data_IF_700588276915
#
_entry.id   IF_700588276915
#
_cell.length_a   1.000
_cell.length_b   1.000
_cell.length_c   1.000
_cell.angle_alpha   90.00
_cell.angle_beta   90.00
_cell.angle_gamma   90.00
#
_symmetry.space_group_name_H-M   'P 1'
#
loop_
_entity.id
_entity.type
_entity.pdbx_description
1 polymer ?
#
# COMPACT_ATOMS: atom_id res chain seq x y z
N UNK A 1 -72.08 -9.54 18.84
CA UNK A 1 -71.38 -9.62 17.39
C UNK A 1 -70.32 -8.33 18.03
N UNK A 2 -68.83 -9.26 17.67
CA UNK A 2 -67.87 -8.27 18.53
C UNK A 2 -67.03 -8.16 17.14
N UNK A 3 -67.09 -6.64 17.50
CA UNK A 3 -65.79 -5.89 16.24
C UNK A 3 -65.17 -4.94 17.10
N UNK A 4 -64.36 -5.21 18.19
CA UNK A 4 -63.28 -4.33 18.38
C UNK A 4 -62.01 -4.49 17.51
N UNK A 5 -61.36 -2.92 16.96
CA UNK A 5 -60.06 -3.34 16.95
C UNK A 5 -59.64 -1.43 16.64
N UNK A 6 -59.26 -0.57 17.79
CA UNK A 6 -58.09 -0.37 17.89
C UNK A 6 -57.40 0.12 17.03
N UNK A 7 -57.47 1.83 16.87
CA UNK A 7 -56.94 2.43 16.21
C UNK A 7 -55.41 3.15 17.30
N UNK A 8 -54.30 1.87 16.82
CA UNK A 8 -52.92 2.26 17.70
C UNK A 8 -52.70 3.39 16.82
N UNK A 9 -51.81 4.13 17.31
CA UNK A 9 -50.79 5.65 16.97
C UNK A 9 -49.48 4.96 16.21
N UNK A 10 -49.73 5.85 15.13
CA UNK A 10 -48.33 5.16 14.22
C UNK A 10 -47.21 6.14 15.40
N UNK A 11 -46.11 4.60 15.31
CA UNK A 11 -45.53 5.31 16.24
C UNK A 11 -44.56 6.45 15.39
N UNK A 12 -44.05 7.28 15.84
CA UNK A 12 -42.93 8.39 15.12
C UNK A 12 -41.36 7.92 14.84
N UNK A 13 -41.72 7.79 13.32
CA UNK A 13 -40.23 7.29 13.51
C UNK A 13 -39.14 8.30 14.24
N UNK A 14 -37.86 7.60 14.67
CA UNK A 14 -37.11 7.95 15.86
C UNK A 14 -35.81 8.11 14.45
N UNK A 15 -35.27 9.39 14.24
CA UNK A 15 -34.56 9.91 13.38
C UNK A 15 -33.01 9.32 13.67
N UNK A 16 -32.89 8.57 12.76
CA UNK A 16 -31.34 7.92 13.11
C UNK A 16 -30.28 8.78 12.64
N UNK A 17 -30.36 10.28 13.15
CA UNK A 17 -29.59 11.12 12.37
C UNK A 17 -28.27 11.15 13.96
N UNK A 18 -27.19 11.31 13.61
CA UNK A 18 -25.97 12.01 14.78
C UNK A 18 -25.50 11.44 15.62
N UNK A 19 -25.69 9.94 15.63
CA UNK A 19 -24.57 9.14 16.24
C UNK A 19 -23.18 9.72 15.48
N UNK A 20 -22.30 10.26 16.33
CA UNK A 20 -20.69 11.05 15.92
C UNK A 20 -20.11 9.41 15.85
N UNK A 21 -19.56 9.22 14.68
CA UNK A 21 -18.44 8.08 14.03
C UNK A 21 -17.40 8.10 15.47
N UNK A 22 -17.53 6.34 15.82
CA UNK A 22 -16.60 6.03 16.52
C UNK A 22 -15.31 6.47 16.24
N UNK A 23 -14.21 6.95 16.87
CA UNK A 23 -12.64 7.44 16.41
C UNK A 23 -12.00 6.27 15.70
N UNK A 24 -11.60 6.61 14.66
CA UNK A 24 -10.88 6.00 13.57
C UNK A 24 -9.41 5.06 14.30
N UNK A 25 -9.49 3.69 14.14
CA UNK A 25 -7.72 3.16 15.10
C UNK A 25 -7.13 3.21 13.94
N UNK A 26 -5.71 3.28 14.81
CA UNK A 26 -4.60 2.47 13.83
C UNK A 26 -4.53 2.23 13.14
N UNK A 27 -5.35 0.92 12.93
CA UNK A 27 -5.57 -0.38 12.18
C UNK A 27 -6.35 0.33 10.74
N UNK A 28 -7.31 1.01 11.19
CA UNK A 28 -8.08 1.30 10.20
C UNK A 28 -7.68 2.09 9.02
N UNK A 29 -6.48 2.74 9.22
CA UNK A 29 -5.79 3.61 8.08
C UNK A 29 -4.53 2.80 7.75
N UNK A 30 -3.93 1.87 7.91
CA UNK A 30 -2.61 0.89 7.78
C UNK A 30 -2.54 0.82 6.36
N UNK A 31 -3.91 -0.05 6.23
CA UNK A 31 -3.92 -0.55 4.82
C UNK A 31 -4.34 0.81 3.77
N UNK A 32 -4.94 1.63 4.17
CA UNK A 32 -5.42 2.89 3.31
C UNK A 32 -4.34 3.25 2.88
N UNK A 33 -3.32 3.71 3.25
CA UNK A 33 -2.38 4.28 3.15
C UNK A 33 -1.20 3.86 2.31
N UNK A 34 -0.81 3.90 1.05
CA UNK A 34 0.67 3.16 0.59
C UNK A 34 1.59 3.51 -0.18
N UNK A 35 2.62 3.20 -0.41
CA UNK A 35 3.85 3.69 -1.47
C UNK A 35 3.90 3.38 -2.62
N UNK A 36 3.62 4.01 -3.32
CA UNK A 36 4.11 3.72 -4.75
C UNK A 36 4.99 3.26 -5.56
N UNK A 37 6.02 3.43 -4.70
CA UNK A 37 7.24 2.70 -5.44
C UNK A 37 7.93 1.21 -4.70
N UNK A 38 6.73 1.01 -3.83
CA UNK A 38 6.52 -0.32 -3.09
C UNK A 38 6.41 -1.85 -4.03
N UNK A 39 5.10 -1.35 -4.85
CA UNK A 39 4.68 -2.45 -5.62
C UNK A 39 5.80 -2.56 -7.01
N UNK A 40 6.85 -1.23 -7.57
CA UNK A 40 7.41 -1.06 -8.44
C UNK A 40 8.85 -2.07 -8.30
N UNK A 41 9.26 -1.95 -6.98
CA UNK A 41 10.32 -2.37 -6.32
C UNK A 41 10.00 -3.92 -5.97
N UNK A 42 9.09 -4.15 -5.63
CA UNK A 42 8.86 -5.59 -5.12
C UNK A 42 8.71 -6.09 -6.80
N UNK A 43 8.24 -5.87 -7.53
CA UNK A 43 8.41 -6.57 -8.85
C UNK A 43 9.69 -6.74 -9.34
N UNK A 44 10.69 -6.10 -9.03
CA UNK A 44 11.90 -5.57 -9.98
C UNK A 44 13.09 -6.61 -8.93
N UNK A 45 12.75 -6.71 -7.86
CA UNK A 45 13.28 -7.50 -6.60
C UNK A 45 13.04 -8.95 -7.03
N UNK A 46 11.58 -9.22 -7.46
CA UNK A 46 11.23 -10.38 -7.88
C UNK A 46 11.92 -11.40 -9.13
N UNK A 47 11.92 -10.03 -10.29
CA UNK A 47 12.32 -10.38 -11.44
C UNK A 47 13.58 -10.54 -11.29
N UNK A 48 14.64 -9.58 -11.00
CA UNK A 48 16.00 -10.23 -10.38
C UNK A 48 16.45 -11.05 -8.87
N UNK A 49 15.66 -12.08 -8.86
CA UNK A 49 16.09 -13.23 -8.00
C UNK A 49 15.89 -14.24 -8.79
N UNK A 50 14.69 -14.29 -9.77
CA UNK A 50 14.18 -15.16 -10.85
C UNK A 50 15.40 -15.24 -11.41
N UNK A 51 16.15 -14.32 -12.12
CA UNK A 51 17.41 -14.09 -13.22
C UNK A 51 18.45 -14.25 -12.11
N UNK A 52 18.66 -14.56 -11.32
CA UNK A 52 19.63 -14.73 -10.46
C UNK A 52 20.50 -13.39 -9.90
N UNK A 53 20.04 -12.15 -10.06
CA UNK A 53 20.88 -11.42 -10.13
C UNK A 53 21.25 -10.82 -8.73
N UNK A 54 20.87 -11.54 -8.11
CA UNK A 54 20.64 -10.66 -6.46
C UNK A 54 22.30 -11.56 -6.14
N UNK A 55 22.97 -10.80 -5.03
CA UNK A 55 23.90 -11.08 -4.14
C UNK A 55 23.34 -12.07 -3.50
N UNK A 56 22.25 -12.37 -3.04
CA UNK A 56 21.61 -12.89 -1.81
C UNK A 56 20.52 -13.45 -2.22
N UNK A 57 19.67 -14.91 -2.14
CA UNK A 57 18.56 -14.88 -2.08
C UNK A 57 17.55 -15.80 -0.61
N UNK A 58 17.71 -15.35 0.39
CA UNK A 58 17.79 -15.64 1.43
C UNK A 58 16.08 -14.64 1.77
N UNK A 59 15.27 -14.69 2.62
CA UNK A 59 14.65 -14.16 2.96
C UNK A 59 15.18 -12.58 3.43
N UNK A 60 15.32 -12.42 3.88
CA UNK A 60 16.04 -11.47 5.13
C UNK A 60 17.13 -10.59 4.46
N UNK A 61 17.48 -10.88 3.21
CA UNK A 61 18.65 -10.15 2.38
C UNK A 61 17.40 -9.22 1.24
N UNK A 62 16.23 -10.25 0.96
CA UNK A 62 15.14 -9.99 -0.04
C UNK A 62 14.39 -8.64 0.76
N UNK A 63 14.43 -8.52 2.09
CA UNK A 63 13.25 -7.58 2.92
C UNK A 63 14.83 -6.26 2.90
N UNK A 64 16.15 -6.59 3.09
CA UNK A 64 17.10 -5.62 3.50
C UNK A 64 16.99 -4.90 2.40
N UNK A 65 16.84 -5.55 1.09
CA UNK A 65 17.30 -4.74 -0.39
C UNK A 65 15.64 -3.50 -0.30
N UNK A 66 14.75 -4.32 -0.49
CA UNK A 66 13.28 -4.23 -0.54
C UNK A 66 13.25 -2.82 0.41
N UNK A 67 13.70 -2.82 1.44
CA UNK A 67 13.62 -1.75 2.53
C UNK A 67 14.81 -0.64 2.27
N UNK A 68 16.31 -1.11 1.36
CA UNK A 68 16.97 0.23 1.54
C UNK A 68 16.63 0.50 0.04
N UNK A 69 15.95 0.11 -0.87
CA UNK A 69 15.61 0.69 -1.72
C UNK A 69 14.43 1.84 -1.59
N UNK A 70 13.41 1.30 -1.01
CA UNK A 70 12.63 2.23 -0.52
C UNK A 70 13.21 3.41 0.00
N UNK A 71 13.89 3.33 1.34
CA UNK A 71 14.60 4.70 1.55
C UNK A 71 15.45 4.99 0.89
N UNK A 72 15.73 4.67 -0.26
CA UNK A 72 16.71 5.42 -1.20
C UNK A 72 15.98 6.51 -2.05
N UNK A 73 14.45 6.02 -2.64
CA UNK A 73 13.60 6.61 -3.18
C UNK A 73 13.08 7.85 -2.28
N UNK A 74 12.52 8.95 -3.36
CA UNK A 74 11.82 10.03 -2.66
C UNK A 74 10.45 9.41 -2.24
N UNK A 75 9.74 8.99 -1.18
CA UNK A 75 8.68 8.47 -0.60
C UNK A 75 7.50 9.05 -1.59
N UNK A 76 6.59 8.45 -2.03
CA UNK A 76 4.97 8.95 -2.59
C UNK A 76 4.34 7.96 -2.03
N UNK A 77 3.18 8.55 -1.09
CA UNK A 77 2.58 7.87 -0.54
C UNK A 77 0.97 8.28 -1.19
N UNK A 78 0.31 7.03 -1.00
CA UNK A 78 -1.05 7.64 -1.91
C UNK A 78 -2.24 7.11 -0.64
N UNK A 79 -3.35 7.53 -0.92
CA UNK A 79 -4.86 7.19 -0.25
C UNK A 79 -5.72 5.99 -1.67
N UNK A 80 -5.20 6.34 -2.73
CA UNK A 80 -6.42 6.09 -3.28
C UNK A 80 -5.64 4.66 -5.06
N UNK A 81 -6.67 3.84 -5.26
CA UNK A 81 -5.96 3.00 -5.82
C UNK A 81 -5.88 3.46 -7.47
N UNK A 82 -6.32 4.72 -7.88
CA UNK A 82 -6.79 5.13 -9.56
C UNK A 82 -5.52 6.00 -9.62
N UNK A 83 -4.48 5.80 -8.69
CA UNK A 83 -2.90 7.12 -9.34
C UNK A 83 -2.83 7.36 -10.75
N UNK A 84 -2.69 5.38 -11.48
CA UNK A 84 -2.18 5.27 -12.64
C UNK A 84 -2.86 6.36 -13.84
N UNK A 85 -4.04 6.74 -13.72
CA UNK A 85 -4.67 7.52 -14.58
C UNK A 85 -4.34 8.27 -15.46
N UNK A 86 -3.39 9.50 -14.44
CA UNK A 86 -2.79 10.38 -15.65
C UNK A 86 -1.59 10.48 -15.22
N UNK A 87 -0.71 9.18 -15.41
CA UNK A 87 0.86 9.45 -15.75
C UNK A 87 0.92 9.25 -16.96
N UNK A 88 1.90 10.43 -17.28
CA UNK A 88 2.63 10.24 -18.89
C UNK A 88 3.51 8.82 -19.24
N UNK A 89 3.38 8.18 -20.32
CA UNK A 89 4.46 7.48 -20.26
C UNK A 89 6.09 7.49 -19.97
N UNK A 90 5.92 9.00 -20.21
CA UNK A 90 7.96 9.48 -20.06
C UNK A 90 7.77 9.59 -18.49
N UNK A 91 6.97 9.91 -17.83
CA UNK A 91 7.17 9.89 -16.70
C UNK A 91 6.98 8.30 -15.89
N UNK A 92 6.46 7.49 -16.14
CA UNK A 92 6.96 5.89 -16.23
C UNK A 92 7.78 5.29 -16.80
N UNK A 93 8.17 6.04 -17.81
CA UNK A 93 10.22 5.46 -18.54
C UNK A 93 11.05 5.74 -16.95
N UNK A 94 10.77 7.19 -16.72
CA UNK A 94 11.78 7.96 -15.76
C UNK A 94 12.04 6.83 -14.34
N UNK A 95 10.49 7.00 -13.90
CA UNK A 95 10.19 6.11 -12.83
C UNK A 95 10.91 4.63 -12.37
N UNK A 96 10.41 4.25 -13.99
CA UNK A 96 11.22 2.75 -13.74
C UNK A 96 12.64 2.74 -13.74
N UNK A 97 13.29 3.41 -14.30
CA UNK A 97 15.15 4.34 -14.62
C UNK A 97 15.34 4.42 -12.62
N UNK A 98 14.99 4.87 -12.31
CA UNK A 98 14.72 5.71 -10.47
C UNK A 98 14.86 4.35 -9.46
N UNK A 99 13.67 3.10 -10.29
CA UNK A 99 13.33 2.10 -9.29
C UNK A 99 14.61 1.27 -9.74
N UNK A 100 15.18 1.10 -10.95
CA UNK A 100 16.31 -0.19 -11.29
C UNK A 100 17.46 0.38 -10.34
N UNK A 101 17.86 2.04 -10.31
CA UNK A 101 19.18 2.89 -9.44
C UNK A 101 18.80 2.31 -8.13
N UNK A 102 17.93 2.26 -7.73
CA UNK A 102 17.88 2.25 -6.15
C UNK A 102 17.83 0.88 -6.03
N UNK A 103 17.35 -0.55 -6.43
CA UNK A 103 17.57 -1.44 -6.43
C UNK A 103 18.80 -2.22 -6.33
N UNK A 104 19.57 -1.70 -7.82
CA UNK A 104 21.12 -1.76 -7.76
C UNK A 104 21.77 -1.14 -6.15
N UNK A 105 21.52 -0.34 -6.03
CA UNK A 105 22.18 0.54 -4.75
C UNK A 105 21.81 -0.47 -3.49
N UNK A 106 20.69 -1.11 -3.28
CA UNK A 106 20.59 -1.49 -2.35
C UNK A 106 21.58 -3.06 -2.40
N UNK A 107 21.35 -3.83 -3.67
CA UNK A 107 22.19 -4.84 -3.88
C UNK A 107 23.73 -4.69 -3.16
N UNK A 108 23.91 -3.74 -3.90
CA UNK A 108 25.77 -3.29 -3.81
C UNK A 108 25.87 -3.34 -1.66
N UNK A 109 24.79 -2.51 -1.39
CA UNK A 109 25.06 -2.28 0.14
C UNK A 109 24.85 -3.41 0.52
N UNK A 110 23.49 -3.98 0.79
CA UNK A 110 23.26 -5.14 1.00
C UNK A 110 24.05 -6.52 1.17
N UNK A 111 24.98 -6.46 0.02
CA UNK A 111 25.74 -7.28 -0.65
C UNK A 111 27.44 -7.19 0.03
N UNK A 112 27.23 -5.98 1.01
CA UNK A 112 28.87 -5.75 1.80
C UNK A 112 28.54 -5.87 3.35
N UNK A 113 27.43 -6.14 3.70
CA UNK A 113 26.97 -6.60 5.04
C UNK A 113 25.72 -6.97 5.18
N UNK A 114 25.29 -8.54 4.84
CA UNK A 114 24.76 -9.29 4.81
C UNK A 114 24.30 -9.21 6.27
N UNK A 115 23.11 -9.44 6.44
CA UNK A 115 22.20 -9.46 7.97
C UNK A 115 22.74 -11.27 8.39
N UNK A 116 22.43 -12.11 7.55
CA UNK A 116 22.72 -13.71 8.07
C UNK A 116 24.53 -14.17 8.16
#
# INVERSE_FOLDING_TARGET
>A
MSEETDVSPESPLQTEADADPAPLTIYDLLDEISNENETDILKLVYEYQVEEKLPCQCRECLLDITAVALNYLPPQYSVSIHRDLYITPEAKAARRVEVEAAVLHACEKVKIRPHH
#
